data_IF_981801777620
#
_entry.id   IF_981801777620
#
_cell.length_a   1.000
_cell.length_b   1.000
_cell.length_c   1.000
_cell.angle_alpha   90.00
_cell.angle_beta   90.00
_cell.angle_gamma   90.00
#
_symmetry.space_group_name_H-M   'P 1'
#
loop_
_entity.id
_entity.type
_entity.pdbx_description
1 polymer ?
#
# COMPACT_ATOMS: atom_id res chain seq x y z
N UNK A 1 0.16 -11.23 -10.67
CA UNK A 1 -0.06 -10.43 -9.52
C UNK A 1 1.22 -10.97 -8.90
N UNK A 2 2.19 -9.70 -8.84
CA UNK A 2 3.14 -9.88 -7.48
C UNK A 2 2.82 -9.39 -6.20
N UNK A 3 3.48 -10.92 -5.43
CA UNK A 3 2.95 -11.56 -4.26
C UNK A 3 3.07 -10.12 -3.04
N UNK A 4 2.13 -9.36 -2.86
CA UNK A 4 2.33 -8.54 -1.65
C UNK A 4 2.40 -8.88 -0.46
N UNK A 5 3.59 -8.93 0.30
CA UNK A 5 3.68 -9.52 2.02
C UNK A 5 3.24 -8.41 2.79
N UNK A 6 2.50 -9.42 3.62
CA UNK A 6 2.08 -8.82 4.61
C UNK A 6 3.45 -9.56 6.55
N UNK A 7 3.95 -8.99 6.64
CA UNK A 7 4.31 -9.80 8.05
C UNK A 7 4.11 -10.11 8.97
N UNK A 8 2.79 -9.53 9.51
CA UNK A 8 1.89 -9.38 10.44
C UNK A 8 0.52 -10.64 9.97
N UNK A 9 1.00 -11.59 10.30
CA UNK A 9 0.36 -12.90 9.88
C UNK A 9 -0.89 -13.30 10.43
N UNK A 10 -1.15 -12.39 11.84
CA UNK A 10 -2.50 -12.21 12.46
C UNK A 10 -3.09 -11.76 11.80
N UNK A 11 -3.09 -10.87 11.50
CA UNK A 11 -4.24 -9.54 10.72
C UNK A 11 -4.24 -10.14 9.09
N UNK A 12 -3.29 -10.61 8.87
CA UNK A 12 -3.30 -11.02 7.41
C UNK A 12 -4.81 -12.09 6.92
N UNK A 13 -4.28 -13.45 8.45
CA UNK A 13 -5.48 -13.78 8.60
C UNK A 13 -6.40 -13.42 9.11
N UNK A 14 -6.78 -12.15 9.83
CA UNK A 14 -8.44 -12.00 9.70
C UNK A 14 -8.84 -11.34 8.90
N UNK A 15 -7.88 -10.39 8.14
CA UNK A 15 -8.30 -9.44 6.86
C UNK A 15 -8.97 -10.53 6.14
N UNK A 16 -8.13 -11.80 5.80
CA UNK A 16 -8.53 -13.29 5.23
C UNK A 16 -10.04 -13.59 5.01
N UNK A 17 -10.21 -13.99 6.64
CA UNK A 17 -11.57 -14.69 6.45
C UNK A 17 -12.45 -13.67 6.46
N UNK A 18 -12.05 -11.94 6.68
CA UNK A 18 -13.41 -11.24 6.49
C UNK A 18 -13.86 -10.49 4.79
N UNK A 19 -12.76 -11.16 4.23
CA UNK A 19 -12.54 -11.01 2.37
C UNK A 19 -13.55 -11.57 2.05
N UNK A 20 -13.54 -12.26 2.22
CA UNK A 20 -14.86 -13.82 1.76
C UNK A 20 -16.22 -13.55 1.71
N UNK A 21 -17.09 -14.39 0.84
CA UNK A 21 -18.28 -14.64 0.85
C UNK A 21 -18.07 -15.81 1.09
N UNK A 22 -19.41 -17.14 1.15
CA UNK A 22 -19.92 -17.52 0.78
C UNK A 22 -21.25 -17.70 -0.31
N UNK A 23 -20.98 -18.63 -1.53
CA UNK A 23 -22.26 -18.06 -2.06
C UNK A 23 -22.68 -19.60 -2.54
N UNK A 24 -23.38 -19.59 -3.65
CA UNK A 24 -24.18 -21.03 -4.22
C UNK A 24 -23.18 -21.73 -4.92
N UNK A 25 -22.02 -21.20 -5.14
CA UNK A 25 -20.82 -22.21 -5.90
C UNK A 25 -19.67 -21.93 -5.24
N UNK A 26 -20.06 -21.90 -4.34
CA UNK A 26 -18.63 -21.35 -2.99
C UNK A 26 -18.00 -20.11 -2.55
N UNK A 27 -16.94 -20.68 -2.17
CA UNK A 27 -16.28 -19.34 -1.40
C UNK A 27 -15.98 -18.71 -2.61
N UNK A 28 -16.05 -17.11 -2.38
CA UNK A 28 -15.42 -16.18 -2.94
C UNK A 28 -14.94 -14.87 -2.67
N UNK A 29 -13.94 -14.40 -3.22
CA UNK A 29 -13.57 -13.00 -2.90
C UNK A 29 -14.42 -11.46 -2.86
N UNK A 30 -14.91 -11.38 -1.28
CA UNK A 30 -16.11 -9.67 -2.08
C UNK A 30 -15.38 -9.18 -2.69
N UNK A 31 -14.30 -8.67 -3.20
CA UNK A 31 -13.73 -7.78 -3.80
C UNK A 31 -14.32 -7.94 -5.47
N UNK A 32 -14.49 -7.34 -6.76
CA UNK A 32 -14.83 -6.96 -7.45
C UNK A 32 -13.44 -7.95 -8.25
N UNK A 33 -13.41 -8.48 -9.26
CA UNK A 33 -12.99 -9.31 -10.08
C UNK A 33 -12.42 -8.53 -11.05
N UNK A 34 -13.02 -7.45 -11.61
CA UNK A 34 -12.66 -7.11 -12.65
C UNK A 34 -11.95 -5.57 -12.31
N UNK A 35 -11.91 -5.18 -10.74
CA UNK A 35 -11.05 -3.87 -10.33
C UNK A 35 -9.58 -3.58 -11.14
N UNK A 36 -9.10 -4.75 -11.05
CA UNK A 36 -7.77 -4.55 -11.47
C UNK A 36 -7.54 -4.46 -13.59
N UNK A 37 -8.76 -5.05 -14.23
CA UNK A 37 -8.51 -4.70 -15.56
C UNK A 37 -8.49 -2.98 -15.83
N UNK A 38 -9.45 -2.56 -14.42
CA UNK A 38 -9.17 -0.76 -15.17
C UNK A 38 -8.39 -0.22 -14.33
N UNK A 39 -7.34 -0.39 -13.90
CA UNK A 39 -6.13 -0.21 -13.18
C UNK A 39 -4.78 0.44 -14.28
N UNK A 40 -4.72 -0.30 -14.93
CA UNK A 40 -3.75 -0.41 -15.99
C UNK A 40 -3.67 0.91 -17.27
N UNK A 41 -4.83 1.64 -16.77
CA UNK A 41 -4.91 3.23 -17.08
C UNK A 41 -4.58 4.20 -16.04
N UNK A 42 -3.92 3.96 -15.00
CA UNK A 42 -3.79 4.90 -14.08
C UNK A 42 -2.60 4.70 -14.10
N UNK A 43 -1.36 3.51 -14.59
CA UNK A 43 0.16 3.66 -14.54
C UNK A 43 0.54 4.83 -15.37
N UNK A 44 1.55 5.31 -15.10
CA UNK A 44 1.98 6.49 -15.75
C UNK A 44 1.42 8.38 -15.65
N UNK A 45 0.28 8.19 -14.93
CA UNK A 45 -0.25 9.56 -14.95
C UNK A 45 0.56 10.27 -13.66
N UNK A 46 1.09 11.20 -13.67
CA UNK A 46 1.45 12.56 -12.77
C UNK A 46 0.03 12.97 -12.01
N UNK A 47 0.01 12.59 -10.46
CA UNK A 47 -1.31 13.28 -9.74
C UNK A 47 -0.86 14.52 -9.61
N UNK A 48 -1.56 15.47 -9.71
CA UNK A 48 -1.42 17.13 -9.22
C UNK A 48 -2.13 17.05 -7.53
N UNK A 49 -1.31 17.23 -6.15
CA UNK A 49 -1.90 17.47 -5.18
C UNK A 49 -1.88 19.05 -4.77
N UNK A 50 -3.20 19.56 -4.39
CA UNK A 50 -3.34 20.72 -3.65
C UNK A 50 -2.91 21.22 -2.34
N UNK A 51 -2.58 19.75 -1.52
CA UNK A 51 -2.38 19.92 -0.34
C UNK A 51 -0.85 19.37 -0.10
N UNK A 52 -0.36 19.24 0.85
CA UNK A 52 0.81 18.46 1.55
C UNK A 52 0.67 17.09 1.22
N UNK A 53 1.40 16.16 0.79
CA UNK A 53 1.38 14.67 1.00
C UNK A 53 2.52 13.94 1.23
N UNK A 54 2.20 13.06 1.69
CA UNK A 54 2.96 12.22 2.30
C UNK A 54 3.08 11.13 1.88
N UNK A 55 4.04 9.86 1.23
CA UNK A 55 4.17 8.91 0.78
C UNK A 55 4.79 7.65 2.11
N UNK A 56 4.43 6.92 2.33
CA UNK A 56 4.92 6.13 3.22
C UNK A 56 4.86 4.54 3.06
N UNK A 57 6.17 4.08 2.92
CA UNK A 57 6.56 2.80 2.44
C UNK A 57 7.08 2.00 3.19
N UNK A 58 7.50 0.51 3.07
CA UNK A 58 8.07 -0.88 4.01
C UNK A 58 9.33 -0.70 3.16
N UNK A 59 10.23 -0.89 4.09
CA UNK A 59 11.91 -1.06 3.97
C UNK A 59 11.89 -2.53 2.83
N UNK A 60 10.67 -3.34 3.24
CA UNK A 60 11.03 -4.78 2.57
C UNK A 60 9.87 -4.99 1.27
N UNK A 61 9.29 -3.58 1.00
CA UNK A 61 8.50 -3.98 -0.31
C UNK A 61 8.80 -4.05 -1.09
N UNK A 62 8.45 -5.51 -1.91
CA UNK A 62 8.75 -6.02 -2.80
C UNK A 62 8.17 -5.09 -3.92
N UNK A 63 6.98 -4.23 -3.86
CA UNK A 63 6.91 -3.85 -4.97
C UNK A 63 7.83 -1.77 -5.03
N UNK A 64 8.16 -1.89 -3.98
CA UNK A 64 9.00 -0.69 -4.14
C UNK A 64 10.10 -0.91 -3.91
N UNK A 65 11.01 -1.52 -4.45
CA UNK A 65 11.91 -2.06 -5.21
C UNK A 65 12.70 -1.95 -6.13
N UNK A 66 13.97 -1.57 -6.00
CA UNK A 66 14.76 -1.22 -7.68
C UNK A 66 14.28 0.38 -8.08
N UNK A 67 14.08 0.35 -9.14
CA UNK A 67 13.68 1.39 -10.20
C UNK A 67 12.15 2.28 -9.60
N UNK A 68 11.07 1.51 -9.10
CA UNK A 68 9.86 1.70 -9.17
C UNK A 68 9.92 3.17 -7.93
N UNK A 69 10.32 2.54 -6.68
CA UNK A 69 10.84 3.63 -5.86
C UNK A 69 11.11 4.72 -6.03
N UNK A 70 12.45 4.88 -6.75
CA UNK A 70 13.44 5.80 -7.73
C UNK A 70 12.51 7.02 -8.20
N UNK A 71 11.68 5.92 -9.40
CA UNK A 71 11.16 6.82 -10.22
C UNK A 71 9.78 7.54 -9.65
N UNK A 72 9.28 7.05 -8.60
CA UNK A 72 8.10 7.68 -8.05
C UNK A 72 8.76 9.03 -7.46
N UNK A 73 9.86 8.69 -6.43
CA UNK A 73 10.50 9.95 -5.65
C UNK A 73 10.94 11.40 -6.67
N UNK A 74 11.90 10.08 -8.32
CA UNK A 74 12.01 11.72 -8.57
C UNK A 74 10.83 12.48 -9.48
N UNK A 75 9.49 12.18 -9.59
CA UNK A 75 8.39 12.50 -10.16
C UNK A 75 7.38 13.38 -9.23
N UNK A 76 7.67 12.90 -8.12
CA UNK A 76 7.07 13.45 -7.10
C UNK A 76 8.12 14.88 -6.49
N UNK A 77 9.32 14.61 -6.96
CA UNK A 77 10.32 15.65 -5.81
C UNK A 77 9.86 17.27 -5.87
N UNK A 78 10.26 17.83 -4.33
CA UNK A 78 9.67 18.80 -3.71
C UNK A 78 8.30 18.87 -3.62
N UNK A 79 7.65 17.64 -4.15
CA UNK A 79 5.82 17.77 -3.74
C UNK A 79 5.96 16.75 -2.85
N UNK A 80 6.17 15.76 -2.79
CA UNK A 80 5.65 14.76 -1.59
C UNK A 80 6.99 14.71 -0.71
N UNK A 81 6.79 14.64 0.82
CA UNK A 81 7.42 13.59 1.64
C UNK A 81 7.84 12.25 1.68
N UNK A 82 8.81 12.00 1.83
CA UNK A 82 8.64 10.29 1.61
C UNK A 82 9.04 10.05 3.07
N UNK A 83 8.94 8.63 3.58
CA UNK A 83 9.27 8.13 4.78
C UNK A 83 8.64 6.51 4.46
N UNK A 84 10.21 5.73 4.81
CA UNK A 84 10.86 4.56 5.07
C UNK A 84 10.74 4.39 5.94
N UNK A 85 9.59 2.84 6.26
CA UNK A 85 9.33 2.34 7.23
C UNK A 85 9.68 0.95 7.41
N UNK A 86 11.45 1.39 8.59
CA UNK A 86 12.16 -0.48 8.75
C UNK A 86 10.84 -1.17 9.19
N UNK A 87 11.27 -2.84 8.68
CA UNK A 87 10.71 -4.15 8.95
C UNK A 87 9.13 -4.26 8.52
N UNK A 88 8.88 -3.40 8.00
CA UNK A 88 7.52 -3.50 6.97
C UNK A 88 7.94 -4.08 5.88
N UNK A 89 6.87 -4.84 4.82
CA UNK A 89 6.23 -4.77 3.79
C UNK A 89 5.78 -4.02 3.17
N UNK A 90 4.84 -4.89 2.14
CA UNK A 90 4.02 -3.96 1.38
C UNK A 90 2.71 -3.14 2.00
N UNK A 91 2.40 -3.94 2.98
CA UNK A 91 0.99 -3.85 3.93
C UNK A 91 1.36 -2.73 5.45
N UNK A 92 2.27 -1.64 5.21
CA UNK A 92 2.77 -1.10 6.26
C UNK A 92 1.97 -0.71 7.46
N UNK A 93 0.61 -0.51 7.28
CA UNK A 93 -0.78 -0.03 7.84
C UNK A 93 -0.77 -1.33 9.15
N UNK A 94 -0.86 -2.82 8.31
CA UNK A 94 -0.74 -3.89 9.21
C UNK A 94 0.55 -4.78 9.84
N UNK A 95 1.60 -4.47 9.36
CA UNK A 95 2.87 -4.58 9.88
C UNK A 95 3.80 -3.78 10.92
N UNK A 96 3.12 -2.67 10.91
CA UNK A 96 3.86 -1.31 11.62
C UNK A 96 2.97 -0.02 12.07
N UNK A 97 1.25 -0.62 12.51
CA UNK A 97 0.56 0.60 12.73
C UNK A 97 0.72 1.44 13.89
N UNK A 98 1.38 1.25 14.87
CA UNK A 98 2.05 2.00 15.68
C UNK A 98 2.93 3.11 14.94
N UNK A 99 4.38 2.92 14.57
CA UNK A 99 5.22 3.90 13.69
C UNK A 99 4.25 4.54 12.84
N UNK A 100 3.35 4.11 12.06
CA UNK A 100 2.52 4.96 11.27
C UNK A 100 1.49 5.34 11.48
N UNK A 101 0.98 5.32 12.86
CA UNK A 101 0.49 6.61 13.73
C UNK A 101 1.48 7.62 13.92
N UNK A 102 2.69 7.60 14.64
CA UNK A 102 3.24 8.14 14.82
C UNK A 102 4.08 9.24 13.96
N UNK A 103 4.43 8.49 12.91
CA UNK A 103 4.59 9.09 11.43
C UNK A 103 3.60 10.66 11.26
N UNK A 104 2.51 10.12 11.23
CA UNK A 104 1.12 10.83 10.82
C UNK A 104 0.99 12.09 11.58
N UNK A 105 1.07 11.71 12.61
CA UNK A 105 1.02 12.75 14.08
C UNK A 105 2.05 13.56 13.52
N UNK A 106 3.87 13.70 13.92
CA UNK A 106 4.33 14.25 13.70
C UNK A 106 4.49 14.62 12.32
N UNK A 107 3.71 14.68 11.07
CA UNK A 107 3.86 15.33 9.75
C UNK A 107 2.69 15.76 9.70
N UNK A 108 1.44 15.51 10.34
CA UNK A 108 0.16 16.38 9.85
C UNK A 108 -0.49 16.86 11.16
N UNK A 109 0.11 17.36 12.25
CA UNK A 109 -0.44 17.36 13.25
C UNK A 109 0.70 18.19 14.28
#
# INVERSE_FOLDING_TARGET
MPKQECLNTWFLRYIAEYSITQTDKGWRWKFDDNMFSSLERLFGYKFEFSCPALFIHGKNSLLMSGNILTNIKEMYSGIMDFNEVANAAHHVPLDKPLEVIDIIKNRLF
#
